data_IF_562855968696
#
_entry.id   IF_562855968696
#
_cell.length_a   1.000
_cell.length_b   1.000
_cell.length_c   1.000
_cell.angle_alpha   90.00
_cell.angle_beta   90.00
_cell.angle_gamma   90.00
#
_symmetry.space_group_name_H-M   'P 1'
#
loop_
_entity.id
_entity.type
_entity.pdbx_description
1 polymer ?
#
# COMPACT_ATOMS: atom_id res chain seq x y z
N UNK A 1 -12.37 0.93 -28.19
CA UNK A 1 -10.53 0.24 -28.06
C UNK A 1 -9.49 0.75 -27.46
N UNK A 2 -8.91 -0.40 -26.61
CA UNK A 2 -8.12 0.45 -26.10
C UNK A 2 -6.54 1.41 -26.71
N UNK A 3 -6.12 2.33 -25.90
CA UNK A 3 -5.30 3.23 -26.47
C UNK A 3 -3.98 2.59 -27.06
N UNK A 4 -3.06 3.46 -27.89
CA UNK A 4 -2.14 2.55 -27.59
C UNK A 4 -0.92 2.12 -26.84
N UNK A 5 -1.00 3.50 -25.66
CA UNK A 5 -0.38 2.79 -24.02
C UNK A 5 -1.01 2.29 -23.44
N UNK A 6 -2.52 1.91 -24.01
CA UNK A 6 -2.94 0.68 -22.80
C UNK A 6 -2.20 -0.64 -23.46
N UNK A 7 -2.59 -0.69 -24.65
CA UNK A 7 -1.67 -1.68 -25.04
C UNK A 7 -0.47 -2.04 -24.66
N UNK A 8 0.38 -1.02 -24.96
CA UNK A 8 2.02 -1.29 -24.55
C UNK A 8 1.90 -1.74 -23.00
N UNK A 9 1.01 -1.48 -21.80
CA UNK A 9 0.77 -1.62 -20.45
C UNK A 9 0.43 -2.73 -20.24
N UNK A 10 -0.42 -3.54 -21.30
CA UNK A 10 -1.18 -4.67 -20.96
C UNK A 10 0.08 -6.05 -22.02
N UNK A 11 1.08 -5.11 -22.51
CA UNK A 11 2.20 -6.19 -23.32
C UNK A 11 3.76 -6.16 -22.65
N UNK A 12 3.65 -5.29 -21.73
CA UNK A 12 4.59 -4.90 -20.91
C UNK A 12 4.46 -5.83 -19.49
N UNK A 13 3.08 -6.04 -18.78
CA UNK A 13 2.51 -7.13 -17.79
C UNK A 13 2.87 -8.38 -18.33
N UNK A 14 2.68 -8.87 -19.56
CA UNK A 14 2.62 -10.22 -20.17
C UNK A 14 4.05 -10.25 -20.12
N UNK A 15 4.93 -9.44 -20.45
CA UNK A 15 6.74 -9.63 -20.64
C UNK A 15 6.47 -10.13 -19.23
N UNK A 16 6.43 -9.10 -18.14
CA UNK A 16 6.90 -9.09 -17.02
C UNK A 16 6.62 -10.66 -16.14
N UNK A 17 5.55 -11.18 -16.35
CA UNK A 17 4.75 -12.84 -15.73
C UNK A 17 5.67 -13.86 -16.30
N UNK A 18 6.35 -13.72 -18.04
CA UNK A 18 7.60 -14.45 -18.46
C UNK A 18 8.79 -14.00 -18.06
N UNK A 19 9.08 -13.14 -16.89
CA UNK A 19 10.67 -12.70 -16.55
C UNK A 19 10.15 -13.32 -15.49
N UNK A 20 8.86 -12.81 -14.48
CA UNK A 20 8.77 -13.61 -13.10
C UNK A 20 9.04 -15.13 -12.80
N UNK A 21 8.12 -15.71 -14.15
CA UNK A 21 7.72 -17.30 -13.65
C UNK A 21 9.44 -17.81 -14.11
N UNK A 22 10.41 -16.93 -15.11
CA UNK A 22 11.83 -17.66 -14.88
C UNK A 22 12.55 -17.48 -13.58
N UNK A 23 12.35 -16.20 -12.90
CA UNK A 23 13.06 -15.75 -11.95
C UNK A 23 12.60 -15.47 -10.68
N UNK A 24 11.35 -16.51 -10.48
CA UNK A 24 10.78 -17.05 -9.06
C UNK A 24 9.99 -15.33 -8.30
N UNK A 25 9.46 -14.32 -9.46
CA UNK A 25 8.46 -13.23 -8.74
C UNK A 25 7.41 -13.13 -8.99
N UNK A 26 6.33 -12.79 -8.82
CA UNK A 26 5.63 -12.18 -9.04
C UNK A 26 4.90 -10.67 -9.43
N UNK A 27 4.22 -10.10 -10.04
CA UNK A 27 3.59 -8.64 -9.95
C UNK A 27 2.52 -8.57 -9.71
N UNK A 28 3.07 -7.22 -8.47
CA UNK A 28 1.71 -6.51 -7.71
C UNK A 28 1.22 -5.25 -8.37
N UNK A 29 -0.23 -5.03 -8.53
CA UNK A 29 -0.58 -3.94 -8.80
C UNK A 29 -1.05 -3.31 -7.12
N UNK A 30 -0.05 -2.40 -7.27
CA UNK A 30 -0.24 -1.16 -5.71
C UNK A 30 -1.60 -0.10 -6.08
N UNK A 31 -2.34 0.16 -4.41
CA UNK A 31 -3.26 0.21 -4.86
C UNK A 31 -3.51 2.17 -4.44
N UNK A 32 -3.84 2.86 -5.11
CA UNK A 32 -3.66 4.26 -5.65
C UNK A 32 -4.51 5.64 -4.36
N UNK A 33 -3.40 6.47 -4.16
CA UNK A 33 -3.92 7.89 -3.85
C UNK A 33 -4.86 8.62 -4.72
N UNK A 34 -6.01 8.26 -4.51
CA UNK A 34 -7.06 9.01 -5.10
C UNK A 34 -6.35 11.03 -5.65
N UNK A 35 -6.80 11.44 -6.71
CA UNK A 35 -6.38 12.80 -6.86
C UNK A 35 -6.80 13.70 -5.78
N UNK A 36 -6.02 14.24 -5.39
CA UNK A 36 -6.92 15.61 -4.85
C UNK A 36 -7.50 16.93 -5.28
N UNK A 37 -7.77 18.04 -4.72
CA UNK A 37 -8.19 19.02 -5.44
C UNK A 37 -9.15 18.99 -7.02
N UNK A 38 -10.18 18.29 -6.70
CA UNK A 38 -11.40 18.35 -7.89
C UNK A 38 -10.68 17.97 -9.20
N UNK A 39 -9.56 17.32 -9.68
CA UNK A 39 -9.28 16.37 -10.85
C UNK A 39 -10.04 15.02 -10.79
N UNK A 40 -10.83 14.82 -11.90
CA UNK A 40 -11.05 13.47 -11.78
C UNK A 40 -10.76 12.53 -11.37
N UNK A 41 -11.17 11.32 -10.96
CA UNK A 41 -10.26 10.23 -10.70
C UNK A 41 -10.02 9.45 -11.90
N UNK A 42 -8.63 8.97 -11.70
CA UNK A 42 -8.10 7.90 -12.42
C UNK A 42 -8.68 6.85 -12.65
N UNK A 43 -8.54 5.74 -13.54
CA UNK A 43 -8.97 4.48 -14.30
C UNK A 43 -9.14 3.39 -12.67
N UNK A 44 -7.98 3.73 -12.03
CA UNK A 44 -7.71 2.67 -10.77
C UNK A 44 -8.23 3.01 -9.64
N UNK A 45 -8.96 4.28 -9.68
CA UNK A 45 -9.01 4.92 -8.00
C UNK A 45 -10.79 4.28 -8.32
N UNK A 46 -11.21 3.25 -9.10
CA UNK A 46 -12.19 2.46 -8.93
C UNK A 46 -12.05 1.15 -8.57
N UNK A 47 -12.13 1.02 -7.47
CA UNK A 47 -11.65 -0.11 -6.54
C UNK A 47 -12.55 -1.89 -7.21
N UNK A 48 -13.47 -1.54 -8.01
CA UNK A 48 -13.93 -2.73 -8.51
C UNK A 48 -13.55 -2.79 -9.98
N UNK A 49 -12.99 -1.97 -10.46
CA UNK A 49 -12.23 -1.93 -11.87
C UNK A 49 -10.81 -2.67 -11.51
N UNK A 50 -10.51 -1.93 -10.80
CA UNK A 50 -8.93 -2.12 -10.29
C UNK A 50 -8.90 -3.58 -9.84
N UNK A 51 -9.64 -4.44 -9.00
CA UNK A 51 -9.73 -5.71 -8.69
C UNK A 51 -9.74 -6.82 -9.91
N UNK A 52 -10.85 -6.25 -10.58
CA UNK A 52 -11.19 -7.23 -11.89
C UNK A 52 -10.01 -7.02 -12.78
N UNK A 53 -9.14 -6.09 -13.18
CA UNK A 53 -8.29 -5.65 -13.87
C UNK A 53 -6.70 -6.34 -13.39
N UNK A 54 -6.76 -6.50 -12.11
CA UNK A 54 -5.75 -7.24 -11.33
C UNK A 54 -6.19 -9.04 -11.64
N UNK A 55 -7.54 -9.22 -11.61
CA UNK A 55 -7.68 -10.50 -11.41
C UNK A 55 -7.54 -11.25 -13.23
N UNK A 56 -8.00 -10.17 -13.94
CA UNK A 56 -7.91 -10.16 -15.54
C UNK A 56 -6.12 -10.41 -16.05
N UNK A 57 -5.79 -10.27 -15.48
CA UNK A 57 -3.68 -9.54 -15.94
C UNK A 57 -3.17 -10.99 -15.41
N UNK A 58 -3.77 -11.62 -13.78
CA UNK A 58 -3.12 -12.63 -13.29
C UNK A 58 -1.95 -11.60 -12.16
N UNK A 59 -2.43 -10.60 -11.73
CA UNK A 59 -1.43 -9.80 -10.86
C UNK A 59 -1.82 -9.93 -9.32
N UNK A 60 -0.97 -9.75 -8.50
CA UNK A 60 -0.89 -10.05 -7.24
C UNK A 60 -1.01 -8.29 -6.86
N UNK A 61 -1.31 -8.14 -5.60
CA UNK A 61 -1.90 -6.69 -5.14
C UNK A 61 -0.68 -6.59 -3.53
N UNK A 62 -0.63 -5.14 -3.93
CA UNK A 62 0.05 -4.39 -2.91
C UNK A 62 -0.66 -3.14 -2.47
N UNK A 63 -1.14 -3.44 -1.15
CA UNK A 63 -1.81 -2.22 -0.30
C UNK A 63 -0.80 -1.76 0.23
N UNK A 64 -1.02 0.08 -0.02
CA UNK A 64 -0.47 1.12 0.21
C UNK A 64 -1.45 1.15 1.59
N UNK A 65 -1.17 1.10 2.64
CA UNK A 65 -2.18 1.98 4.02
C UNK A 65 -2.04 3.50 4.06
N UNK A 66 -1.47 4.15 3.99
CA UNK A 66 -1.27 5.64 3.43
C UNK A 66 -2.34 6.26 2.71
N UNK A 67 -1.98 5.45 1.64
CA UNK A 67 -2.70 6.18 0.61
C UNK A 67 -4.47 5.62 0.51
N UNK A 68 -4.30 4.59 1.61
CA UNK A 68 -6.12 4.26 1.87
C UNK A 68 -6.52 4.89 2.88
N UNK A 69 -5.52 5.16 3.93
CA UNK A 69 -5.91 6.34 4.99
C UNK A 69 -6.32 7.70 4.19
N UNK A 70 -5.18 8.10 3.12
CA UNK A 70 -5.53 9.21 2.89
C UNK A 70 -6.65 9.42 1.86
N UNK A 71 -6.93 8.71 1.61
CA UNK A 71 -8.17 8.37 0.69
C UNK A 71 -9.33 8.59 1.75
N UNK A 72 -9.43 8.16 2.74
CA UNK A 72 -10.74 7.54 3.40
C UNK A 72 -11.41 6.77 3.54
N UNK A 73 -10.50 5.37 2.96
CA UNK A 73 -11.16 4.31 2.89
C UNK A 73 -10.57 3.20 4.55
N UNK A 74 -11.26 2.39 4.57
CA UNK A 74 -11.48 1.56 5.68
C UNK A 74 -10.59 0.55 5.44
N UNK A 75 -9.46 0.23 6.10
CA UNK A 75 -8.24 -0.40 5.97
C UNK A 75 -8.74 -2.21 6.13
N UNK A 76 -9.98 -2.02 7.17
CA UNK A 76 -9.94 -3.47 7.26
C UNK A 76 -11.16 -4.12 6.01
N UNK A 77 -11.92 -3.18 5.87
CA UNK A 77 -12.69 -3.69 4.55
C UNK A 77 -11.79 -3.40 3.23
N UNK A 78 -10.48 -2.81 3.49
CA UNK A 78 -9.74 -2.98 1.97
C UNK A 78 -8.87 -4.61 1.76
N UNK A 79 -8.52 -4.73 3.19
CA UNK A 79 -8.04 -6.02 3.38
C UNK A 79 -8.80 -7.08 2.94
N UNK A 80 -9.73 -7.02 3.57
CA UNK A 80 -10.93 -7.86 3.04
C UNK A 80 -11.16 -8.43 2.10
N UNK A 81 -11.11 -6.92 1.07
CA UNK A 81 -11.98 -7.30 -0.21
C UNK A 81 -10.62 -7.72 -1.07
N UNK A 82 -9.60 -7.18 -1.00
CA UNK A 82 -8.33 -7.98 -1.67
C UNK A 82 -8.05 -9.12 -1.37
N UNK A 83 -8.39 -9.36 -0.22
CA UNK A 83 -7.78 -11.05 0.23
C UNK A 83 -6.88 -11.85 -0.22
N UNK A 84 -6.81 -13.17 -1.27
CA UNK A 84 -5.74 -14.04 -1.16
C UNK A 84 -5.17 -13.14 -2.27
N UNK A 85 -5.26 -12.11 -3.18
CA UNK A 85 -4.48 -11.66 -4.16
C UNK A 85 -3.26 -10.75 -3.33
N UNK A 86 -3.28 -10.64 -2.00
CA UNK A 86 -2.58 -9.59 -1.39
C UNK A 86 -1.41 -10.57 -1.34
N UNK A 87 0.55 -9.78 -1.83
CA UNK A 87 1.11 -10.02 -1.59
C UNK A 87 2.55 -9.31 -0.58
N UNK A 88 1.96 -8.03 -0.90
CA UNK A 88 2.87 -6.65 -0.09
C UNK A 88 1.95 -5.81 0.16
N UNK A 89 2.39 -5.17 1.59
CA UNK A 89 1.73 -4.32 2.09
C UNK A 89 3.08 -3.13 2.16
N UNK A 90 2.75 -1.89 1.35
CA UNK A 90 3.68 -0.65 1.75
C UNK A 90 3.12 -0.16 3.54
N UNK A 91 3.92 -0.43 3.90
CA UNK A 91 3.55 0.02 5.43
C UNK A 91 4.01 1.67 5.98
N UNK A 92 3.71 2.08 5.99
CA UNK A 92 3.05 3.59 6.40
C UNK A 92 1.99 4.41 7.08
N UNK A 93 1.82 5.62 7.34
CA UNK A 93 1.28 6.36 7.70
C UNK A 93 0.62 7.66 7.35
N UNK A 94 -0.67 8.26 7.62
CA UNK A 94 -1.00 9.40 6.84
C UNK A 94 -1.36 10.77 7.87
N UNK A 95 -1.13 11.76 7.64
CA UNK A 95 -2.22 12.58 8.60
C UNK A 95 -3.03 13.56 7.85
N UNK A 96 -4.07 13.61 8.57
CA UNK A 96 -5.09 14.93 8.11
C UNK A 96 -4.35 15.79 7.20
N UNK A 97 -5.37 16.55 6.34
CA UNK A 97 -5.19 17.99 6.32
C UNK A 97 -6.54 18.97 6.49
N UNK A 98 -6.37 19.84 6.73
CA UNK A 98 -7.20 21.14 6.64
C UNK A 98 -8.08 21.31 5.18
N UNK A 99 -9.13 21.54 4.81
CA UNK A 99 -9.86 21.61 3.88
C UNK A 99 -8.97 22.28 2.72
N UNK A 100 -8.61 22.11 1.30
CA UNK A 100 -8.07 22.54 0.19
C UNK A 100 -6.40 22.16 0.76
N UNK A 101 -6.12 21.53 1.64
CA UNK A 101 -4.61 21.09 1.83
C UNK A 101 -4.63 19.49 1.71
N UNK A 102 -3.75 18.75 0.83
CA UNK A 102 -3.44 17.34 0.60
C UNK A 102 -2.71 16.79 1.81
N UNK A 103 -3.63 15.45 2.47
CA UNK A 103 -3.02 14.56 3.31
C UNK A 103 -1.06 14.47 3.09
N UNK A 104 -0.72 14.46 4.00
CA UNK A 104 0.51 14.31 4.63
C UNK A 104 0.88 12.25 4.59
N UNK A 105 1.31 11.69 3.23
CA UNK A 105 1.47 10.47 3.21
C UNK A 105 2.60 10.17 3.53
N UNK A 106 2.96 8.86 3.67
CA UNK A 106 4.33 8.21 4.05
C UNK A 106 4.83 8.82 5.23
N UNK A 107 4.39 9.19 6.52
CA UNK A 107 4.66 9.27 7.26
C UNK A 107 4.86 8.01 8.25
N UNK A 108 5.98 8.23 9.54
CA UNK A 108 6.26 6.76 10.51
C UNK A 108 4.90 5.97 10.68
N UNK A 109 4.97 4.61 11.21
CA UNK A 109 3.32 3.97 11.74
C UNK A 109 3.22 4.82 13.42
N UNK A 110 2.11 4.71 13.19
CA UNK A 110 1.60 5.72 14.92
C UNK A 110 1.95 7.23 15.09
N UNK A 111 2.36 7.84 13.54
CA UNK A 111 2.58 9.38 13.66
C UNK A 111 1.74 10.07 12.82
N UNK A 112 0.84 9.14 12.10
CA UNK A 112 -0.32 9.51 11.29
C UNK A 112 -1.84 10.13 12.63
N UNK A 113 -2.89 10.22 11.91
CA UNK A 113 -4.03 10.78 12.97
C UNK A 113 -5.13 10.23 11.77
N UNK A 114 -4.96 9.33 10.62
CA UNK A 114 -6.17 9.07 9.31
C UNK A 114 -6.68 7.77 9.68
N UNK A 115 -6.29 6.80 10.47
CA UNK A 115 -6.48 5.31 10.76
C UNK A 115 -5.83 4.54 11.44
N UNK A 116 -6.25 3.81 12.39
CA UNK A 116 -5.71 2.57 13.43
C UNK A 116 -4.39 1.63 12.65
N UNK A 117 -3.40 1.68 12.57
CA UNK A 117 -2.53 0.68 12.01
C UNK A 117 -2.50 -0.36 12.73
N UNK A 118 -2.13 0.21 14.22
CA UNK A 118 -2.27 -1.01 15.16
C UNK A 118 -3.43 -2.19 15.18
N UNK A 119 -4.71 -1.89 14.83
CA UNK A 119 -5.94 -2.65 14.94
C UNK A 119 -5.67 -3.25 13.60
N UNK A 120 -5.14 -2.66 12.00
CA UNK A 120 -5.02 -2.81 11.04
C UNK A 120 -3.87 -4.04 11.05
N UNK A 121 -2.54 -4.43 11.85
CA UNK A 121 -1.88 -5.16 12.22
C UNK A 121 -1.91 -6.54 13.08
N UNK A 122 -3.29 -5.67 13.97
CA UNK A 122 -3.78 -6.93 14.51
C UNK A 122 -4.51 -8.05 13.92
N UNK A 123 -5.74 -7.21 12.91
CA UNK A 123 -6.60 -8.12 12.25
C UNK A 123 -5.50 -8.57 11.47
N UNK A 124 -4.78 -8.10 10.52
CA UNK A 124 -3.63 -9.15 9.45
C UNK A 124 -2.58 -10.35 10.46
N UNK A 125 -2.90 -10.11 11.14
CA UNK A 125 -2.21 -11.38 12.08
C UNK A 125 -3.17 -12.24 12.77
N UNK A 126 -4.33 -12.12 12.19
CA UNK A 126 -5.45 -12.99 12.77
C UNK A 126 -6.07 -13.70 11.26
N UNK A 127 -5.17 -13.54 10.17
CA UNK A 127 -5.21 -13.69 9.06
C UNK A 127 -3.81 -14.96 8.87
N UNK A 128 -4.21 -15.49 7.71
CA UNK A 128 -3.09 -16.54 7.04
C UNK A 128 -2.12 -15.46 5.92
N UNK A 129 -1.99 -14.52 6.06
CA UNK A 129 -1.26 -13.63 5.45
C UNK A 129 0.04 -14.01 5.59
N UNK A 130 0.79 -14.16 4.72
CA UNK A 130 2.52 -14.58 4.80
C UNK A 130 3.15 -13.56 3.93
N UNK A 131 2.54 -12.65 3.26
CA UNK A 131 3.25 -11.68 2.83
C UNK A 131 4.40 -10.62 3.41
N UNK A 132 4.96 -9.68 2.57
CA UNK A 132 5.90 -9.14 3.00
C UNK A 132 5.32 -7.55 3.40
N UNK A 133 5.63 -7.31 4.32
CA UNK A 133 5.06 -5.86 5.00
C UNK A 133 6.44 -5.17 4.66
N UNK A 134 6.38 -4.20 3.99
CA UNK A 134 7.35 -3.05 3.18
C UNK A 134 7.65 -1.35 3.78
N UNK A 135 8.26 -1.11 4.72
CA UNK A 135 8.16 0.00 5.52
C UNK A 135 8.54 1.04 4.26
N UNK A 136 7.52 1.62 3.69
CA UNK A 136 7.45 2.80 2.95
C UNK A 136 7.56 4.38 3.63
N UNK A 137 8.22 4.90 4.04
CA UNK A 137 8.18 6.02 4.56
C UNK A 137 9.43 6.76 3.87
N UNK A 138 8.93 8.12 4.01
CA UNK A 138 9.35 9.46 3.37
C UNK A 138 10.97 9.39 3.19
N UNK A 139 11.61 9.77 2.70
CA UNK A 139 13.14 9.92 2.89
C UNK A 139 13.03 11.42 4.25
N UNK A 140 12.00 12.57 3.89
CA UNK A 140 11.90 13.37 5.05
C UNK A 140 11.55 13.11 6.30
N UNK A 141 10.55 12.05 6.38
CA UNK A 141 10.17 11.32 7.35
C UNK A 141 11.24 10.63 8.37
N UNK A 142 12.19 9.83 7.75
CA UNK A 142 13.34 9.25 7.76
C UNK A 142 14.28 10.31 8.52
N UNK A 143 14.59 11.68 7.52
CA UNK A 143 15.86 12.24 7.85
C UNK A 143 16.67 11.29 7.25
N UNK A 144 16.82 11.19 5.96
CA UNK A 144 17.84 10.19 5.34
C UNK A 144 18.86 10.77 5.33
N UNK A 145 19.04 12.14 5.72
CA UNK A 145 20.67 12.66 5.74
C UNK A 145 21.47 12.01 7.13
N UNK A 146 21.17 11.04 7.93
CA UNK A 146 21.49 10.67 8.81
C UNK A 146 21.30 9.08 8.94
N UNK A 147 22.35 8.46 8.67
CA UNK A 147 22.38 6.79 8.67
C UNK A 147 21.49 6.61 10.35
N UNK A 148 22.38 7.41 11.22
CA UNK A 148 21.58 6.92 12.92
C UNK A 148 20.25 7.52 12.39
N UNK A 149 19.52 8.42 12.12
CA UNK A 149 18.35 8.70 12.44
C UNK A 149 17.21 7.50 11.28
N UNK A 150 17.80 7.00 10.47
CA UNK A 150 17.21 6.27 9.62
C UNK A 150 17.09 4.84 10.63
N UNK A 151 18.60 4.43 10.23
CA UNK A 151 18.07 2.83 11.49
C UNK A 151 17.49 3.31 12.82
N UNK A 152 17.47 4.43 13.62
CA UNK A 152 16.58 4.41 14.89
C UNK A 152 15.16 4.58 14.60
N UNK A 153 14.77 5.36 13.06
CA UNK A 153 13.25 5.29 12.74
C UNK A 153 12.61 4.22 12.44
N UNK A 154 13.88 3.41 11.40
CA UNK A 154 12.64 1.90 10.83
C UNK A 154 12.90 0.87 11.75
N UNK A 155 14.14 1.02 13.03
CA UNK A 155 14.04 0.38 14.23
C UNK A 155 12.32 0.01 14.86
N UNK A 156 11.78 1.90 15.32
CA UNK A 156 10.89 1.99 16.00
C UNK A 156 9.73 1.67 15.02
N UNK A 157 9.36 1.56 13.87
CA UNK A 157 8.95 1.43 12.55
C UNK A 157 8.74 -0.43 12.90
N UNK A 158 9.66 -1.33 12.91
CA UNK A 158 9.35 -2.48 13.11
C UNK A 158 9.06 -2.58 14.19
N UNK A 159 9.39 -1.92 15.71
CA UNK A 159 8.62 -2.28 16.97
C UNK A 159 7.21 -1.89 16.92
N UNK A 160 6.78 -1.03 15.86
CA UNK A 160 5.55 -0.84 16.28
C UNK A 160 4.69 -2.23 15.87
N UNK A 161 4.95 -2.78 15.03
CA UNK A 161 4.42 -3.79 13.92
C UNK A 161 4.84 -4.95 14.92
N UNK A 162 5.63 -5.26 15.31
CA UNK A 162 5.84 -6.02 16.63
C UNK A 162 5.01 -6.27 17.77
N UNK A 163 4.97 -4.89 18.46
CA UNK A 163 4.07 -4.91 19.82
C UNK A 163 2.81 -4.84 19.24
N UNK A 164 1.76 -4.66 18.05
CA UNK A 164 1.01 -4.77 17.85
C UNK A 164 0.39 -6.08 17.46
N UNK A 165 1.05 -6.74 16.84
CA UNK A 165 1.06 -7.91 16.44
C UNK A 165 1.05 -8.76 18.38
N UNK A 166 2.05 -8.60 19.02
CA UNK A 166 2.03 -9.62 20.26
C UNK A 166 0.84 -9.25 21.44
N UNK A 167 0.13 -7.57 21.44
CA UNK A 167 -0.34 -7.43 22.06
C UNK A 167 -2.26 -8.03 21.31
N UNK A 168 -2.31 -8.57 20.25
CA UNK A 168 -3.30 -8.72 19.54
C UNK A 168 -3.53 -10.43 19.72
N UNK A 169 -2.57 -11.72 20.18
CA UNK A 169 -2.53 -12.73 20.82
C UNK A 169 -2.80 -13.17 22.08
#
# INVERSE_FOLDING_TARGET
MATPRARQYIAAIQAAHTIGEANGFVIGLETTQRPWDGKPPLLFDDYDYFLQFADEHRLSVTLDTCHAAANGDDLLAVLTQIGPRLRNIHFSDATSAPPGQRPRTHVRPGMGNTTDLATFVRALGQTNYSGLITCEVSPLELHAWSLRAIARKLTATRAFISDALASGA
#
